data_IF_677142034292
#
_entry.id   IF_677142034292
#
_cell.length_a   1.000
_cell.length_b   1.000
_cell.length_c   1.000
_cell.angle_alpha   90.00
_cell.angle_beta   90.00
_cell.angle_gamma   90.00
#
_symmetry.space_group_name_H-M   'P 1'
#
loop_
_entity.id
_entity.type
_entity.pdbx_description
1 polymer ?
#
# COMPACT_ATOMS: atom_id res chain seq x y z
N UNK A 1 -38.58 7.62 44.71
CA UNK A 1 -38.78 7.94 42.90
C UNK A 1 -37.44 7.86 42.21
N UNK A 2 -37.55 6.41 42.06
CA UNK A 2 -37.00 5.75 41.35
C UNK A 2 -36.51 6.25 39.71
N UNK A 3 -35.34 6.61 39.62
CA UNK A 3 -34.79 7.95 38.52
C UNK A 3 -34.31 6.60 37.19
N UNK A 4 -35.67 5.81 36.38
CA UNK A 4 -34.78 4.99 35.66
C UNK A 4 -33.39 5.99 34.72
N UNK A 5 -32.24 4.43 35.16
CA UNK A 5 -31.44 4.65 34.16
C UNK A 5 -31.27 4.61 33.17
N UNK A 6 -31.29 5.88 32.00
CA UNK A 6 -31.18 6.18 30.33
C UNK A 6 -30.80 4.97 29.87
N UNK A 7 -31.61 3.89 29.41
CA UNK A 7 -31.29 3.15 27.90
C UNK A 7 -29.53 3.52 27.23
N UNK A 8 -29.04 2.66 27.25
CA UNK A 8 -27.76 3.32 26.28
C UNK A 8 -28.55 3.47 24.99
N UNK A 9 -27.71 4.37 24.39
CA UNK A 9 -28.13 4.78 22.91
C UNK A 9 -28.17 3.26 22.42
N UNK A 10 -28.72 3.01 21.33
CA UNK A 10 -28.59 1.96 20.58
C UNK A 10 -27.13 1.99 19.50
N UNK A 11 -26.19 1.03 19.77
CA UNK A 11 -24.89 0.22 18.66
C UNK A 11 -25.68 0.34 17.53
N UNK A 12 -25.10 1.68 17.07
CA UNK A 12 -25.20 1.59 15.04
C UNK A 12 -23.84 0.75 14.79
N UNK A 13 -23.85 -0.08 14.23
CA UNK A 13 -23.18 -0.81 12.89
C UNK A 13 -23.41 -0.01 11.65
N UNK A 14 -22.15 0.60 11.28
CA UNK A 14 -22.63 1.26 9.99
C UNK A 14 -22.40 0.21 9.22
N UNK A 15 -23.53 0.06 7.95
CA UNK A 15 -22.74 -0.42 6.99
C UNK A 15 -22.38 0.09 6.21
N UNK A 16 -21.21 -0.34 5.79
CA UNK A 16 -20.20 0.43 5.28
C UNK A 16 -20.73 -0.51 3.59
N UNK A 17 -20.88 0.60 2.45
CA UNK A 17 -21.20 0.82 1.25
C UNK A 17 -19.87 0.17 0.95
N UNK A 18 -18.66 -0.09 1.34
CA UNK A 18 -17.19 -0.39 1.54
C UNK A 18 -16.76 -1.26 1.06
N UNK A 19 -17.59 -2.17 1.36
CA UNK A 19 -16.95 -4.23 1.48
C UNK A 19 -17.02 -4.27 0.14
N UNK A 20 -17.62 -3.70 -1.37
CA UNK A 20 -17.13 -3.77 -2.45
C UNK A 20 -15.81 -3.18 -2.87
N UNK A 21 -15.39 -2.37 -2.11
CA UNK A 21 -14.31 -2.03 -2.73
C UNK A 21 -13.05 -2.36 -1.87
N UNK A 22 -13.05 -2.99 -0.58
CA UNK A 22 -12.18 -3.40 0.36
C UNK A 22 -12.00 -5.38 -0.57
N UNK A 23 -13.12 -5.48 -0.72
CA UNK A 23 -13.02 -6.82 -1.42
C UNK A 23 -12.18 -6.71 -3.05
N UNK A 24 -12.75 -5.42 -3.70
CA UNK A 24 -11.72 -5.19 -5.51
C UNK A 24 -9.93 -5.10 -4.74
N UNK A 25 -9.68 -4.74 -3.80
CA UNK A 25 -8.43 -4.30 -3.59
C UNK A 25 -7.79 -5.22 -3.04
N UNK A 26 -8.69 -6.30 -2.29
CA UNK A 26 -8.02 -7.58 -1.79
C UNK A 26 -7.91 -8.47 -3.02
N UNK A 27 -8.83 -8.45 -4.04
CA UNK A 27 -8.86 -9.33 -5.23
C UNK A 27 -7.62 -8.73 -6.21
N UNK A 28 -6.95 -7.33 -6.55
CA UNK A 28 -6.15 -7.10 -7.23
C UNK A 28 -4.85 -7.09 -6.53
N UNK A 29 -4.85 -7.31 -5.18
CA UNK A 29 -3.70 -7.85 -4.23
C UNK A 29 -3.50 -8.96 -4.80
N UNK A 30 -4.37 -10.17 -4.24
CA UNK A 30 -3.97 -11.57 -4.58
C UNK A 30 -3.43 -12.20 -5.86
N UNK A 31 -4.31 -11.66 -7.00
CA UNK A 31 -3.86 -11.55 -8.27
C UNK A 31 -2.25 -11.06 -8.70
N UNK A 32 -1.86 -9.99 -7.94
CA UNK A 32 -0.69 -9.02 -8.71
C UNK A 32 0.29 -9.21 -8.01
N UNK A 33 0.26 -9.76 -6.61
CA UNK A 33 1.40 -10.57 -5.49
C UNK A 33 2.44 -11.66 -6.42
N UNK A 34 1.74 -13.05 -6.73
CA UNK A 34 1.88 -13.72 -6.80
C UNK A 34 2.95 -13.61 -8.87
N UNK A 35 2.43 -12.69 -9.27
CA UNK A 35 2.77 -12.01 -10.75
C UNK A 35 4.04 -11.46 -10.75
N UNK A 36 3.86 -10.67 -9.54
CA UNK A 36 4.96 -10.01 -9.43
C UNK A 36 6.37 -10.42 -8.68
N UNK A 37 6.27 -11.65 -8.57
CA UNK A 37 7.20 -12.55 -7.38
C UNK A 37 7.50 -13.26 -8.06
N UNK A 38 6.78 -13.96 -9.17
CA UNK A 38 7.31 -14.99 -10.47
C UNK A 38 7.85 -13.70 -11.39
N UNK A 39 7.50 -12.43 -11.67
CA UNK A 39 8.36 -11.76 -12.90
C UNK A 39 9.36 -11.05 -12.31
N UNK A 40 10.24 -11.56 -10.79
CA UNK A 40 10.92 -10.89 -10.31
C UNK A 40 12.18 -11.70 -10.25
N UNK A 41 11.67 -13.15 -9.82
CA UNK A 41 12.34 -14.46 -10.16
C UNK A 41 12.53 -14.69 -10.99
N UNK A 42 11.66 -14.45 -12.63
CA UNK A 42 12.77 -14.55 -13.41
C UNK A 42 14.03 -13.50 -14.49
N UNK A 43 13.87 -12.43 -13.66
CA UNK A 43 14.62 -11.15 -13.40
C UNK A 43 15.68 -11.70 -13.25
N UNK A 44 15.88 -12.47 -11.57
CA UNK A 44 16.89 -13.04 -11.05
C UNK A 44 17.28 -11.76 -9.88
N UNK A 45 15.91 -10.91 -9.78
CA UNK A 45 15.98 -9.80 -8.63
C UNK A 45 15.55 -10.42 -7.25
N UNK A 46 16.31 -10.06 -6.09
CA UNK A 46 16.11 -10.75 -5.19
C UNK A 46 14.61 -9.49 -4.30
N UNK A 47 14.03 -9.56 -4.05
CA UNK A 47 12.71 -8.78 -3.49
C UNK A 47 11.95 -9.37 -2.78
N UNK A 48 11.00 -8.52 -2.09
CA UNK A 48 9.72 -8.66 -1.34
C UNK A 48 9.31 -8.08 -1.53
N UNK A 49 7.35 -9.01 -2.15
CA UNK A 49 6.39 -8.38 -2.33
C UNK A 49 5.60 -8.56 -1.41
N UNK A 50 4.73 -7.74 -0.78
CA UNK A 50 3.85 -8.05 -0.02
C UNK A 50 2.83 -6.77 -0.12
N UNK A 51 1.80 -6.40 0.70
CA UNK A 51 0.72 -5.43 0.78
C UNK A 51 0.16 -5.03 1.77
N UNK A 52 -0.66 -4.11 2.78
CA UNK A 52 -1.21 -3.86 3.59
C UNK A 52 -0.59 -3.89 4.60
N UNK A 53 1.23 -3.17 4.62
CA UNK A 53 1.87 -3.09 5.53
C UNK A 53 2.38 -1.50 6.25
N UNK A 54 2.18 -1.37 7.11
CA UNK A 54 2.75 0.34 7.43
C UNK A 54 4.08 0.68 7.28
N UNK A 55 4.25 1.87 6.13
CA UNK A 55 5.54 2.62 6.37
C UNK A 55 5.89 3.88 6.98
N UNK A 56 6.40 4.02 7.76
CA UNK A 56 6.56 4.75 8.40
C UNK A 56 8.05 5.72 7.26
N UNK A 57 7.88 6.70 7.33
CA UNK A 57 8.76 7.84 6.48
C UNK A 57 9.18 9.27 7.52
N UNK A 58 8.75 9.28 8.34
CA UNK A 58 9.03 10.06 9.47
C UNK A 58 9.72 9.88 10.64
N UNK A 59 11.19 9.58 11.35
CA UNK A 59 10.94 9.38 12.46
C UNK A 59 11.11 9.92 13.48
N UNK A 60 10.09 9.82 14.56
CA UNK A 60 9.78 10.57 15.39
C UNK A 60 8.53 10.74 15.60
N UNK A 61 7.95 10.62 14.53
CA UNK A 61 5.89 10.69 13.75
C UNK A 61 5.37 9.45 13.23
N UNK A 62 4.81 9.25 14.38
CA UNK A 62 4.11 7.88 13.92
C UNK A 62 2.99 8.58 12.96
N UNK A 63 2.14 9.64 12.87
CA UNK A 63 1.10 9.49 11.95
C UNK A 63 1.44 9.36 10.53
N UNK A 64 3.07 10.05 10.48
CA UNK A 64 3.09 9.90 8.83
C UNK A 64 3.82 8.68 8.20
N UNK A 65 2.73 7.73 8.28
CA UNK A 65 2.90 6.40 7.28
C UNK A 65 1.68 6.02 6.40
N UNK A 66 1.86 5.09 5.56
CA UNK A 66 0.97 4.68 4.48
C UNK A 66 1.23 3.11 4.32
N UNK A 67 -0.13 2.59 3.72
CA UNK A 67 0.18 1.27 3.77
C UNK A 67 -0.56 0.92 2.69
N UNK A 68 0.26 0.36 1.44
CA UNK A 68 0.39 0.40 0.02
C UNK A 68 -0.34 -0.92 -0.05
N UNK A 69 -1.64 -0.95 -1.30
CA UNK A 69 -1.85 -2.04 -1.20
C UNK A 69 -1.43 -3.17 -1.85
N UNK A 70 -0.25 -2.98 -2.66
CA UNK A 70 0.82 -3.44 -2.98
C UNK A 70 1.97 -2.94 -2.84
N UNK A 71 2.95 -3.64 -2.64
CA UNK A 71 4.35 -3.12 -2.78
C UNK A 71 5.54 -3.64 -3.06
N UNK A 72 6.43 -3.42 -3.17
CA UNK A 72 7.77 -4.05 -3.83
C UNK A 72 9.01 -3.33 -3.00
N UNK A 73 10.32 -4.15 -2.08
CA UNK A 73 11.28 -3.77 -1.82
C UNK A 73 12.44 -4.70 -2.47
N UNK A 74 13.31 -4.27 -2.95
CA UNK A 74 14.73 -4.92 -3.08
C UNK A 74 15.29 -5.23 -2.34
N UNK A 75 15.93 -6.30 -2.56
CA UNK A 75 17.32 -6.08 -1.26
C UNK A 75 16.85 -7.23 -0.41
N UNK A 76 15.79 -7.67 -0.27
CA UNK A 76 15.17 -8.26 1.09
C UNK A 76 13.98 -9.41 0.71
N UNK A 77 15.06 -10.87 0.83
CA UNK A 77 14.27 -12.43 0.54
C UNK A 77 12.71 -12.35 0.45
N UNK A 78 12.37 -12.46 0.06
CA UNK A 78 10.35 -13.09 -0.21
C UNK A 78 9.80 -13.84 0.82
N UNK A 79 10.86 -14.54 1.52
CA UNK A 79 10.10 -15.81 2.77
C UNK A 79 11.04 -15.06 3.67
N UNK A 80 11.80 -13.60 3.91
CA UNK A 80 12.34 -13.00 4.83
C UNK A 80 11.27 -13.02 6.14
N UNK A 81 11.55 -13.06 7.54
CA UNK A 81 10.58 -12.76 8.46
C UNK A 81 9.77 -11.91 8.02
N UNK A 82 8.24 -12.09 8.88
CA UNK A 82 7.14 -11.23 8.70
C UNK A 82 7.82 -9.43 9.62
N UNK A 83 7.80 -8.75 8.89
CA UNK A 83 8.00 -7.54 9.52
C UNK A 83 6.71 -7.00 9.45
N UNK A 84 6.51 -6.73 11.06
CA UNK A 84 5.29 -5.56 10.93
C UNK A 84 4.85 -4.51 10.41
N UNK A 85 5.97 -3.65 10.02
CA UNK A 85 5.96 -2.65 9.85
C UNK A 85 7.39 -2.17 8.88
N UNK A 86 7.42 -1.11 8.52
CA UNK A 86 8.74 -0.48 7.41
C UNK A 86 8.73 0.63 8.14
N UNK A 87 10.63 0.64 8.17
CA UNK A 87 10.71 2.02 8.63
C UNK A 87 11.78 2.78 7.45
N UNK A 88 11.60 3.86 6.97
CA UNK A 88 12.68 3.95 5.66
C UNK A 88 13.87 4.43 6.58
N UNK A 89 14.04 4.88 7.45
CA UNK A 89 15.13 5.26 8.26
C UNK A 89 15.81 3.94 8.33
N UNK A 90 15.48 3.28 8.98
CA UNK A 90 16.52 1.53 8.41
C UNK A 90 16.84 1.06 7.08
N UNK A 91 17.15 1.60 6.41
CA UNK A 91 17.93 1.76 4.58
C UNK A 91 16.97 1.12 3.58
N UNK A 92 15.20 0.85 4.18
CA UNK A 92 14.66 0.03 3.27
C UNK A 92 13.83 1.02 2.77
N UNK A 93 13.12 1.23 1.41
CA UNK A 93 12.27 1.99 0.74
C UNK A 93 11.56 1.19 0.00
N UNK A 94 10.02 1.78 -0.53
CA UNK A 94 9.77 0.43 -1.58
C UNK A 94 10.10 0.85 -3.02
N UNK A 95 10.66 -0.02 -3.78
CA UNK A 95 10.83 0.16 -5.59
C UNK A 95 9.73 0.11 -5.90
N UNK A 96 8.23 -0.38 -5.91
CA UNK A 96 7.22 0.01 -6.32
C UNK A 96 6.09 0.03 -5.32
N UNK A 97 5.25 0.81 -5.71
CA UNK A 97 4.11 0.88 -4.55
C UNK A 97 2.45 0.87 -5.15
N UNK A 98 1.51 0.31 -5.24
CA UNK A 98 0.60 0.26 -5.52
C UNK A 98 -0.71 0.77 -4.75
N UNK A 99 -1.63 1.46 -5.09
CA UNK A 99 -2.52 2.44 -4.57
C UNK A 99 -3.71 1.77 -5.08
N UNK A 100 -4.60 1.02 -4.75
CA UNK A 100 -6.30 0.99 -5.43
C UNK A 100 -7.13 2.18 -5.02
N UNK A 101 -7.76 2.89 -5.62
CA UNK A 101 -8.51 4.38 -5.42
C UNK A 101 -9.76 3.57 -4.86
N UNK A 102 -9.74 4.26 -3.39
CA UNK A 102 -11.01 4.11 -2.64
C UNK A 102 -11.85 5.31 -2.89
N UNK A 103 -12.99 5.11 -1.94
CA UNK A 103 -14.07 6.15 -2.12
C UNK A 103 -13.18 7.57 -1.49
N UNK A 104 -12.40 7.96 -0.74
CA UNK A 104 -11.43 8.94 -0.48
C UNK A 104 -10.83 9.19 -1.63
N UNK A 105 -11.13 9.29 -2.66
CA UNK A 105 -10.28 9.47 -3.84
C UNK A 105 -9.31 10.12 -3.74
N UNK A 106 -9.54 11.30 -3.14
CA UNK A 106 -8.91 12.76 -3.19
C UNK A 106 -7.60 12.39 -2.42
N UNK A 107 -7.48 11.96 -1.27
CA UNK A 107 -6.41 11.25 -0.58
C UNK A 107 -5.76 10.45 -0.83
N UNK A 108 -6.05 9.69 -2.09
CA UNK A 108 -5.92 9.03 -3.04
C UNK A 108 -4.85 9.81 -3.99
N UNK A 109 -5.01 10.66 -4.63
CA UNK A 109 -4.53 11.26 -5.21
C UNK A 109 -4.02 12.70 -4.92
N UNK A 110 -4.12 13.67 -3.70
CA UNK A 110 -3.39 14.27 -3.21
C UNK A 110 -2.31 13.94 -2.20
N UNK A 111 -2.82 13.20 -1.21
CA UNK A 111 -1.98 12.57 -0.70
C UNK A 111 -1.01 12.14 -0.56
N UNK A 112 -1.32 10.63 -1.25
CA UNK A 112 -0.55 9.54 -1.71
C UNK A 112 0.94 9.99 -2.64
N UNK A 113 1.07 10.91 -3.46
CA UNK A 113 2.22 11.11 -3.94
C UNK A 113 3.44 11.79 -3.10
N UNK A 114 2.91 12.90 -2.47
CA UNK A 114 4.14 13.30 -1.86
C UNK A 114 4.28 12.44 -0.90
N UNK A 115 3.88 11.92 0.25
CA UNK A 115 4.06 10.73 1.42
C UNK A 115 4.80 9.74 0.57
N UNK A 116 4.66 9.02 -0.88
CA UNK A 116 5.78 8.33 -1.77
C UNK A 116 6.14 8.90 -2.03
N UNK A 117 6.93 10.03 -2.65
CA UNK A 117 8.01 11.13 -2.51
C UNK A 117 8.75 11.09 -1.32
N UNK A 118 8.45 11.00 -0.37
CA UNK A 118 9.33 11.05 1.15
C UNK A 118 9.56 9.65 1.70
N UNK A 119 8.86 8.72 1.08
CA UNK A 119 9.78 7.90 1.25
C UNK A 119 10.87 7.33 0.04
N UNK A 120 11.09 8.00 -1.14
CA UNK A 120 11.73 8.06 -1.87
C UNK A 120 11.53 6.62 -2.71
N UNK A 121 10.08 6.57 -2.97
CA UNK A 121 9.48 5.11 -3.77
C UNK A 121 9.94 5.33 -5.09
N UNK A 122 10.41 4.83 -5.54
CA UNK A 122 11.02 4.52 -7.27
C UNK A 122 9.56 4.60 -8.05
N UNK A 123 8.44 3.83 -8.03
CA UNK A 123 7.48 3.93 -8.62
C UNK A 123 6.35 3.66 -7.88
N UNK A 124 5.37 4.70 -8.15
CA UNK A 124 3.66 4.90 -7.41
C UNK A 124 3.16 4.73 -8.69
N UNK A 125 2.05 4.07 -8.70
CA UNK A 125 0.59 3.53 -9.67
C UNK A 125 -0.12 3.40 -8.60
N UNK A 126 -1.00 4.64 -8.97
CA UNK A 126 -2.66 4.55 -7.92
C UNK A 126 -3.57 3.93 -9.48
N UNK A 127 -4.31 3.34 -9.17
CA UNK A 127 -5.57 2.28 -9.98
C UNK A 127 -6.53 2.18 -9.68
N UNK A 128 -7.52 3.26 -10.36
CA UNK A 128 -8.84 3.59 -10.33
C UNK A 128 -9.65 2.29 -11.63
N UNK A 129 -10.14 1.99 -10.42
CA UNK A 129 -10.83 0.71 -10.84
C UNK A 129 -12.46 1.07 -11.38
N UNK A 130 -12.83 2.45 -10.64
CA UNK A 130 -14.39 3.19 -11.53
C UNK A 130 -14.19 3.39 -12.45
N UNK A 131 -13.06 4.22 -13.13
CA UNK A 131 -12.38 4.73 -14.55
C UNK A 131 -11.73 3.59 -15.42
N UNK A 132 -11.31 2.30 -14.52
CA UNK A 132 -10.95 1.26 -15.24
C UNK A 132 -9.02 1.74 -16.40
N UNK A 133 -8.64 2.72 -15.32
CA UNK A 133 -7.30 3.19 -15.78
C UNK A 133 -6.47 3.14 -14.78
N UNK A 134 -5.26 3.16 -14.91
CA UNK A 134 -4.10 3.53 -14.07
C UNK A 134 -3.24 4.93 -14.45
N UNK A 135 -2.88 5.17 -13.03
CA UNK A 135 -2.09 6.74 -13.51
C UNK A 135 -0.70 6.60 -12.72
N UNK A 136 0.88 6.41 -13.52
CA UNK A 136 1.91 6.31 -12.72
C UNK A 136 2.22 7.47 -12.23
N UNK A 137 2.32 7.85 -11.34
CA UNK A 137 2.43 9.19 -10.60
C UNK A 137 3.74 9.03 -10.47
N UNK A 138 5.03 8.38 -10.20
CA UNK A 138 6.18 8.55 -9.59
C UNK A 138 6.98 7.85 -10.49
N UNK A 139 7.78 7.98 -11.41
CA UNK A 139 8.79 6.92 -11.88
C UNK A 139 9.79 7.55 -12.07
N UNK A 140 10.94 7.01 -11.47
CA UNK A 140 12.53 7.06 -10.98
C UNK A 140 13.44 6.27 -12.14
N UNK A 141 14.20 6.82 -12.78
CA UNK A 141 15.32 5.75 -13.15
C UNK A 141 15.94 5.14 -12.71
N UNK A 142 15.30 3.42 -12.93
CA UNK A 142 16.32 2.70 -12.52
C UNK A 142 14.91 2.40 -11.11
N UNK A 143 13.82 2.42 -11.53
CA UNK A 143 12.58 1.71 -10.42
C UNK A 143 12.78 0.53 -10.27
N UNK A 144 13.41 -0.51 -10.80
CA UNK A 144 13.67 -1.73 -10.99
C UNK A 144 14.59 -2.40 -12.11
N UNK A 145 15.65 -2.57 -11.61
CA UNK A 145 16.97 -3.04 -12.51
C UNK A 145 16.38 -3.83 -13.93
N UNK A 146 16.43 -3.01 -14.71
CA UNK A 146 16.58 -3.83 -15.95
C UNK A 146 17.31 -4.76 -16.56
N UNK A 147 16.62 -5.73 -17.38
CA UNK A 147 17.29 -6.85 -16.99
C UNK A 147 18.77 -6.89 -17.80
N UNK A 148 19.68 -7.23 -17.33
CA UNK A 148 21.24 -7.45 -18.14
C UNK A 148 21.06 -8.05 -19.31
N UNK A 149 21.64 -6.59 -20.60
CA UNK A 149 21.31 -7.60 -22.05
C UNK A 149 22.03 -8.91 -22.17
#
# INVERSE_FOLDING_TARGET
MDSAKPLPAPVVYPETDHMGEHETQFQIAVQLVPLLVAWLAMRAVTARVAGDQFWYFVKGDPKRCRAPDVYVVEGVAQHDRDRGVWKTWEGHRPAFALEVVSDDWKKDYDDAPPAYDAMRCKELVIFDTTRREYTNILHRSNAISAPPK
#
